data_IF_839866485134
#
_entry.id   IF_839866485134
#
_cell.length_a   1.000
_cell.length_b   1.000
_cell.length_c   1.000
_cell.angle_alpha   90.00
_cell.angle_beta   90.00
_cell.angle_gamma   90.00
#
_symmetry.space_group_name_H-M   'P 1'
#
loop_
_entity.id
_entity.type
_entity.pdbx_description
1 polymer ?
#
# COMPACT_ATOMS: atom_id res chain seq x y z
N UNK A 1 -23.17 21.17 5.36
CA UNK A 1 -21.89 21.07 4.83
C UNK A 1 -21.38 19.60 4.78
N UNK A 2 -22.05 18.68 3.74
CA UNK A 2 -21.27 17.42 4.21
C UNK A 2 -19.39 17.42 4.27
N UNK A 3 -19.41 16.80 5.48
CA UNK A 3 -17.78 16.09 5.90
C UNK A 3 -17.62 15.44 5.16
N UNK A 4 -16.70 15.90 4.05
CA UNK A 4 -15.94 15.34 3.32
C UNK A 4 -14.29 14.92 3.92
N UNK A 5 -14.46 13.27 4.78
CA UNK A 5 -13.27 12.64 5.13
C UNK A 5 -12.84 11.93 3.93
N UNK A 6 -11.20 12.54 3.69
CA UNK A 6 -10.27 11.87 2.61
C UNK A 6 -9.24 11.29 3.49
N UNK A 7 -9.53 10.05 3.06
CA UNK A 7 -8.60 9.00 2.99
C UNK A 7 -7.79 8.06 1.59
N UNK A 8 -6.44 8.06 2.24
CA UNK A 8 -5.42 7.59 1.53
C UNK A 8 -5.07 5.96 1.63
N UNK A 9 -4.87 5.37 0.69
CA UNK A 9 -5.12 3.82 0.86
C UNK A 9 -3.31 3.58 -0.01
N UNK A 10 -2.10 3.16 1.41
CA UNK A 10 -1.44 2.70 0.07
C UNK A 10 -0.97 1.23 0.57
N UNK A 11 -1.01 0.92 -0.61
CA UNK A 11 -0.53 -0.56 -0.80
C UNK A 11 0.88 -0.57 -1.48
N UNK A 12 1.92 -1.45 -0.63
CA UNK A 12 2.93 -1.25 -0.39
C UNK A 12 3.50 -3.03 -1.05
N UNK A 13 4.04 -3.33 -2.53
CA UNK A 13 4.22 -4.52 -2.77
C UNK A 13 5.43 -4.15 -2.71
N UNK A 14 6.32 -5.82 -2.45
CA UNK A 14 7.62 -6.22 -2.63
C UNK A 14 7.33 -7.15 -3.86
N UNK A 15 7.78 -6.74 -5.11
CA UNK A 15 8.20 -7.65 -6.00
C UNK A 15 9.46 -8.24 -6.16
N UNK A 16 10.75 -7.85 -5.91
CA UNK A 16 11.76 -8.87 -5.49
C UNK A 16 12.95 -8.50 -4.59
N UNK A 17 13.70 -8.34 -4.06
CA UNK A 17 14.89 -8.25 -4.15
C UNK A 17 15.42 -6.67 -3.92
N UNK A 18 14.93 -6.60 -4.94
CA UNK A 18 15.62 -5.32 -5.89
C UNK A 18 14.18 -3.54 -5.64
N UNK A 19 12.88 -4.20 -6.16
CA UNK A 19 12.26 -3.52 -6.30
C UNK A 19 10.85 -3.70 -5.32
N UNK A 20 10.51 -2.40 -5.50
CA UNK A 20 9.17 -2.04 -4.64
C UNK A 20 8.04 -1.73 -5.63
N UNK A 21 6.62 -1.92 -5.13
CA UNK A 21 5.73 -1.31 -5.91
C UNK A 21 5.03 -0.34 -5.22
N UNK A 22 4.51 0.99 -4.89
CA UNK A 22 3.59 2.06 -4.11
C UNK A 22 2.45 1.81 -4.96
N UNK A 23 0.79 1.59 -4.47
CA UNK A 23 -0.32 1.78 -5.44
C UNK A 23 -1.17 2.70 -4.21
N UNK A 24 -1.20 3.69 -4.64
CA UNK A 24 -1.90 5.17 -3.74
C UNK A 24 -3.25 5.15 -4.38
N UNK A 25 -4.14 5.01 -4.06
CA UNK A 25 -5.46 5.33 -4.08
C UNK A 25 -6.02 6.42 -2.93
N UNK A 26 -7.06 7.42 -3.49
CA UNK A 26 -7.54 8.49 -2.74
C UNK A 26 -9.15 7.95 -2.53
N UNK A 27 -9.36 8.03 -1.40
CA UNK A 27 -10.59 7.48 -1.13
C UNK A 27 -11.80 8.78 -0.48
N UNK A 28 -12.80 8.94 -1.04
CA UNK A 28 -13.63 10.31 0.06
C UNK A 28 -14.79 8.94 0.38
N UNK A 29 -14.99 9.57 1.95
CA UNK A 29 -15.90 9.47 3.19
C UNK A 29 -16.85 10.46 2.76
N UNK A 30 -17.99 10.42 2.11
CA UNK A 30 -19.06 11.23 1.78
C UNK A 30 -20.08 10.59 2.76
N UNK A 31 -20.77 10.71 3.78
CA UNK A 31 -21.62 10.27 4.54
C UNK A 31 -22.34 8.78 4.63
N UNK A 32 -21.32 8.12 4.93
CA UNK A 32 -21.40 6.53 4.73
C UNK A 32 -21.10 5.64 3.51
N UNK A 33 -20.77 6.67 2.42
CA UNK A 33 -20.80 6.41 0.57
C UNK A 33 -18.87 6.56 0.17
N UNK A 34 -18.06 5.50 0.42
CA UNK A 34 -16.67 5.54 -0.27
C UNK A 34 -16.52 6.02 -1.63
N UNK A 35 -16.03 6.43 -2.09
CA UNK A 35 -15.83 6.87 -3.72
C UNK A 35 -14.33 6.92 -4.01
N UNK A 36 -13.52 6.06 -4.57
CA UNK A 36 -12.47 5.91 -5.32
C UNK A 36 -12.18 6.56 -6.28
N UNK A 37 -11.64 8.05 -5.94
CA UNK A 37 -10.97 8.92 -6.58
C UNK A 37 -9.64 8.59 -8.00
N UNK A 38 -10.02 7.37 -7.65
CA UNK A 38 -8.46 6.77 -8.68
C UNK A 38 -7.58 6.02 -7.88
N UNK A 39 -6.23 5.54 -9.19
CA UNK A 39 -4.89 4.93 -8.63
C UNK A 39 -4.35 5.20 -9.09
N UNK A 40 -3.06 5.68 -8.37
CA UNK A 40 -1.65 5.73 -8.89
C UNK A 40 -0.54 4.99 -8.95
N UNK A 41 0.39 4.75 -9.42
CA UNK A 41 1.04 3.73 -9.09
C UNK A 41 2.85 4.20 -9.48
N UNK A 42 3.42 3.85 -8.56
CA UNK A 42 5.21 4.69 -8.42
C UNK A 42 5.51 3.19 -8.14
N UNK A 43 7.17 3.53 -9.04
CA UNK A 43 8.52 2.33 -8.56
C UNK A 43 9.39 2.63 -7.99
N UNK A 44 9.84 1.94 -6.66
CA UNK A 44 10.91 2.14 -5.94
C UNK A 44 12.54 1.43 -6.14
N UNK A 45 13.10 1.37 -5.49
CA UNK A 45 14.10 0.36 -5.57
C UNK A 45 14.12 -0.28 -4.15
N UNK A 46 14.09 -1.68 -4.02
CA UNK A 46 13.99 -2.69 -2.66
C UNK A 46 15.79 -1.40 -1.87
N UNK A 47 15.91 -0.56 -1.22
CA UNK A 47 16.89 -0.16 -1.20
C UNK A 47 16.80 0.62 0.29
N UNK A 48 17.40 0.80 1.35
CA UNK A 48 17.26 1.71 2.32
C UNK A 48 17.06 3.42 1.56
N UNK A 49 17.63 3.78 0.55
CA UNK A 49 17.40 4.79 -0.18
C UNK A 49 15.98 4.50 -1.05
N UNK A 50 15.66 4.02 -1.32
CA UNK A 50 14.23 3.86 -2.12
C UNK A 50 13.36 3.60 -0.88
N UNK A 51 13.54 3.12 0.03
CA UNK A 51 12.29 3.04 0.90
C UNK A 51 12.40 4.48 1.55
N UNK A 52 13.72 5.39 1.28
CA UNK A 52 12.96 6.48 2.11
C UNK A 52 12.61 7.54 0.97
N UNK A 53 12.71 7.09 0.07
CA UNK A 53 11.58 7.90 -1.49
C UNK A 53 10.62 7.39 -1.61
N UNK A 54 10.06 6.38 -0.93
CA UNK A 54 8.38 5.80 -0.52
C UNK A 54 8.13 6.51 -0.04
N UNK A 55 8.91 6.48 1.47
CA UNK A 55 8.28 7.01 2.43
C UNK A 55 7.64 8.52 2.41
N UNK A 56 8.77 9.37 1.77
CA UNK A 56 8.75 10.61 1.04
C UNK A 56 7.20 11.09 0.05
N UNK A 57 7.44 9.79 -0.59
CA UNK A 57 6.16 10.25 -1.92
C UNK A 57 4.83 9.91 -1.04
N UNK A 58 4.84 8.94 -0.10
CA UNK A 58 3.45 8.41 0.84
C UNK A 58 3.27 10.10 1.13
N UNK A 59 4.33 10.65 2.01
CA UNK A 59 3.85 12.14 2.60
C UNK A 59 3.73 12.94 1.93
N UNK A 60 4.48 13.27 0.85
CA UNK A 60 3.90 14.45 -0.18
C UNK A 60 2.22 13.89 -0.68
N UNK A 61 2.15 12.82 -1.28
CA UNK A 61 0.65 12.62 -1.61
C UNK A 61 -0.32 12.45 -0.71
N UNK A 62 -0.62 12.33 0.85
CA UNK A 62 -1.27 12.33 1.76
C UNK A 62 -1.53 13.94 2.40
N UNK A 63 -0.21 14.51 2.14
CA UNK A 63 -0.35 15.86 2.93
C UNK A 63 -0.84 15.34 4.28
N UNK A 64 -1.86 16.15 4.96
CA UNK A 64 -2.56 15.89 6.36
C UNK A 64 -3.51 15.16 5.93
N UNK A 65 -4.14 14.61 5.16
CA UNK A 65 -5.11 13.79 5.02
C UNK A 65 -4.81 12.42 5.60
N UNK A 66 -6.15 11.50 6.48
CA UNK A 66 -5.71 10.28 6.90
C UNK A 66 -4.99 9.18 5.71
N UNK A 67 -4.24 8.32 6.39
CA UNK A 67 -4.11 7.10 5.89
C UNK A 67 -4.05 6.03 6.35
N UNK A 68 -4.80 5.05 5.50
CA UNK A 68 -4.12 3.32 5.61
C UNK A 68 -2.81 2.86 4.75
N UNK A 69 -2.27 2.01 5.51
CA UNK A 69 -0.96 1.20 4.79
C UNK A 69 -1.32 -0.17 4.60
N UNK A 70 -0.88 -0.91 3.62
CA UNK A 70 -0.79 -2.55 3.63
C UNK A 70 0.56 -3.03 3.00
N UNK A 71 1.24 -3.82 3.04
CA UNK A 71 2.48 -4.56 2.95
C UNK A 71 2.28 -5.68 2.57
N UNK A 72 2.65 -5.97 1.27
CA UNK A 72 2.27 -7.15 0.19
C UNK A 72 3.72 -7.60 -0.02
N UNK A 73 3.82 -9.04 0.51
CA UNK A 73 5.65 -9.80 0.10
C UNK A 73 4.80 -10.67 -1.17
N UNK A 74 5.09 -10.42 -2.59
CA UNK A 74 5.20 -10.71 -3.65
C UNK A 74 6.44 -11.31 -4.25
N UNK A 75 7.73 -11.47 -3.56
CA UNK A 75 9.29 -11.44 -4.10
C UNK A 75 8.83 -13.40 -3.91
N UNK A 76 9.11 -14.36 -4.86
CA UNK A 76 9.62 -15.66 -4.86
C UNK A 76 10.65 -15.57 -4.16
N UNK A 77 11.86 -14.61 -3.83
CA UNK A 77 13.06 -15.18 -2.72
C UNK A 77 13.09 -14.12 -1.96
N UNK A 78 13.55 -14.28 -0.84
CA UNK A 78 13.88 -13.53 0.59
C UNK A 78 14.92 -12.65 0.06
N UNK A 79 14.90 -11.36 0.77
CA UNK A 79 15.96 -10.52 0.52
C UNK A 79 15.50 -8.98 -0.13
N UNK A 80 16.31 -8.04 0.16
CA UNK A 80 16.10 -6.26 -0.17
C UNK A 80 16.04 -5.72 1.50
N UNK A 81 15.48 -4.49 1.30
CA UNK A 81 15.78 -3.86 2.67
C UNK A 81 14.18 -3.85 3.16
N UNK A 82 13.53 -4.03 2.37
CA UNK A 82 11.97 -4.39 2.77
C UNK A 82 11.76 -6.07 3.55
N UNK A 83 12.48 -6.70 3.02
CA UNK A 83 12.34 -8.15 4.00
C UNK A 83 13.19 -8.11 5.49
N UNK A 84 14.04 -7.43 5.17
CA UNK A 84 15.00 -6.86 6.65
C UNK A 84 14.30 -6.37 7.77
N UNK A 85 13.64 -5.20 7.35
CA UNK A 85 12.67 -4.26 7.81
C UNK A 85 11.46 -4.18 8.54
N UNK A 86 10.63 -5.32 7.55
CA UNK A 86 9.64 -5.70 7.64
C UNK A 86 8.72 -6.97 7.84
N UNK A 87 9.54 -7.73 8.10
CA UNK A 87 9.17 -9.43 8.77
C UNK A 87 8.92 -9.13 10.21
N UNK A 88 9.55 -8.46 10.87
CA UNK A 88 9.56 -7.98 12.43
C UNK A 88 7.37 -7.50 12.40
N UNK A 89 7.29 -6.49 11.73
CA UNK A 89 6.67 -5.62 12.54
C UNK A 89 4.69 -5.07 11.50
N UNK A 90 5.23 -6.26 10.20
CA UNK A 90 3.93 -5.98 9.44
C UNK A 90 2.73 -7.05 9.77
N UNK A 91 1.35 -6.47 9.84
CA UNK A 91 0.13 -7.65 10.36
C UNK A 91 0.58 -8.72 9.37
N UNK A 92 1.00 -10.16 9.73
CA UNK A 92 0.73 -11.17 9.04
C UNK A 92 -0.32 -11.52 8.10
N UNK A 93 -1.63 -10.84 8.73
CA UNK A 93 -3.17 -10.97 8.25
C UNK A 93 -3.21 -11.30 6.56
N UNK A 94 -2.17 -11.27 5.53
CA UNK A 94 -2.25 -11.98 4.25
C UNK A 94 -1.84 -12.59 3.73
N UNK A 95 -1.93 -14.02 3.77
CA UNK A 95 -1.61 -15.15 3.84
C UNK A 95 -1.24 -15.03 2.26
N UNK A 96 -0.02 -16.13 2.30
CA UNK A 96 0.71 -16.39 0.85
C UNK A 96 -1.22 -17.02 -0.15
N UNK A 97 -1.36 -17.65 0.55
CA UNK A 97 -2.72 -18.41 -0.08
C UNK A 97 -3.90 -17.39 -0.47
N UNK A 98 -4.07 -15.62 0.23
CA UNK A 98 -5.06 -15.10 0.06
C UNK A 98 -4.63 -14.55 -1.29
N UNK A 99 -3.37 -14.23 -1.95
CA UNK A 99 -2.68 -13.02 -2.69
C UNK A 99 -2.49 -14.08 -4.28
N UNK A 100 -2.35 -15.60 -3.75
CA UNK A 100 -2.04 -15.98 -5.14
C UNK A 100 -2.91 -15.88 -6.46
N UNK A 101 -2.53 -15.39 -7.99
CA UNK A 101 -3.26 -15.11 -8.96
C UNK A 101 -4.03 -13.94 -8.55
N UNK A 102 -3.92 -12.87 -8.11
CA UNK A 102 -4.40 -11.65 -7.52
C UNK A 102 -3.37 -10.53 -8.30
N UNK A 103 -3.69 -9.75 -9.14
CA UNK A 103 -3.45 -8.68 -10.00
C UNK A 103 -3.01 -7.96 -8.85
N UNK A 104 -2.08 -6.69 -8.81
CA UNK A 104 -1.82 -5.67 -8.45
C UNK A 104 -2.62 -4.47 -8.30
N UNK A 105 -4.15 -4.69 -8.82
CA UNK A 105 -5.32 -3.85 -8.48
C UNK A 105 -5.68 -4.34 -7.64
N UNK A 106 -6.60 -5.86 -7.71
CA UNK A 106 -6.32 -6.50 -6.84
C UNK A 106 -6.11 -6.73 -5.24
N UNK A 107 -5.13 -6.93 -5.65
CA UNK A 107 -4.41 -6.75 -4.21
C UNK A 107 -4.60 -5.55 -3.20
N UNK A 108 -4.75 -4.55 -4.14
CA UNK A 108 -4.81 -3.17 -3.38
C UNK A 108 -6.16 -3.03 -3.05
N UNK A 109 -7.50 -3.61 -3.42
CA UNK A 109 -8.93 -3.66 -3.05
C UNK A 109 -8.71 -5.27 -1.87
N UNK A 110 -7.85 -5.73 -2.07
CA UNK A 110 -7.44 -6.59 -0.56
C UNK A 110 -7.31 -5.73 0.28
N UNK A 111 -6.14 -4.73 0.50
CA UNK A 111 -5.88 -3.81 1.28
C UNK A 111 -7.09 -3.24 2.07
N UNK A 112 -7.74 -2.51 0.95
CA UNK A 112 -8.89 -1.84 1.62
C UNK A 112 -10.01 -2.73 1.77
N UNK A 113 -10.29 -3.84 2.04
CA UNK A 113 -11.42 -4.74 2.49
C UNK A 113 -10.93 -5.25 4.08
N UNK A 114 -9.60 -5.37 4.00
CA UNK A 114 -8.98 -5.10 6.35
C UNK A 114 -9.28 -4.62 6.46
N UNK A 115 -8.84 -3.23 5.87
CA UNK A 115 -8.72 -1.83 6.74
C UNK A 115 -10.40 -1.75 7.25
N UNK A 116 -11.39 -2.51 6.45
CA UNK A 116 -13.04 -1.94 6.54
C UNK A 116 -13.26 -1.40 5.44
N UNK A 117 -12.67 -0.97 4.69
CA UNK A 117 -13.06 0.05 3.57
C UNK A 117 -13.58 -0.44 2.50
#
# INVERSE_FOLDING_TARGET
MAVINILWIFTILVLSPTQLKLIAEKTELNAGKRVSSGRTEFLFSNTKEGDRLLENKIRELRGKEFREECGIDLADSAGGYYYDRMFRNYPKEIDKSMIKGLSHSELADLCKRIHGL
#
